data_IF_741365829128
#
_entry.id   IF_741365829128
#
_cell.length_a   1.000
_cell.length_b   1.000
_cell.length_c   1.000
_cell.angle_alpha   90.00
_cell.angle_beta   90.00
_cell.angle_gamma   90.00
#
_symmetry.space_group_name_H-M   'P 1'
#
loop_
_entity.id
_entity.type
_entity.pdbx_description
1 polymer ?
#
# COMPACT_ATOMS: atom_id res chain seq x y z
N UNK A 1 24.47 21.69 14.40
CA UNK A 1 24.45 20.75 13.77
C UNK A 1 22.76 19.71 13.28
N UNK A 2 22.03 20.16 12.33
CA UNK A 2 20.56 19.65 12.55
C UNK A 2 20.07 18.35 12.60
N UNK A 3 19.54 17.52 12.85
CA UNK A 3 19.30 16.51 12.77
C UNK A 3 18.48 15.77 11.62
N UNK A 4 19.06 15.16 10.65
CA UNK A 4 17.83 14.99 9.15
C UNK A 4 16.65 14.58 9.38
N UNK A 5 15.56 15.11 8.57
CA UNK A 5 14.41 14.75 8.78
C UNK A 5 13.78 13.35 9.01
N UNK A 6 13.36 12.73 9.85
CA UNK A 6 12.33 11.22 10.09
C UNK A 6 11.49 10.97 9.27
N UNK A 7 11.56 9.62 8.80
CA UNK A 7 10.13 9.15 7.97
C UNK A 7 9.46 9.10 8.99
N UNK A 8 7.80 9.58 8.70
CA UNK A 8 7.01 9.16 9.50
C UNK A 8 6.21 7.91 9.29
N UNK A 9 6.90 6.48 9.77
CA UNK A 9 6.86 5.18 10.29
C UNK A 9 6.90 5.12 11.15
N UNK A 10 6.59 3.69 11.63
CA UNK A 10 7.02 3.37 12.45
C UNK A 10 8.55 2.99 13.07
N UNK A 11 8.40 3.26 13.91
CA UNK A 11 10.36 3.21 14.62
C UNK A 11 10.60 1.82 14.90
N UNK A 12 11.58 1.12 14.21
CA UNK A 12 11.69 -0.49 14.14
C UNK A 12 12.54 -0.50 15.42
N UNK A 13 13.13 -0.11 15.86
CA UNK A 13 13.99 0.16 17.30
C UNK A 13 13.61 0.11 18.54
N UNK A 14 13.37 -0.22 19.14
CA UNK A 14 12.23 -0.43 20.67
C UNK A 14 12.60 0.76 21.52
N UNK A 15 13.92 0.78 21.88
CA UNK A 15 14.26 1.71 22.67
C UNK A 15 14.74 3.24 21.88
N UNK A 16 15.06 3.55 20.80
CA UNK A 16 14.58 4.92 20.13
C UNK A 16 13.52 5.02 19.78
N UNK A 17 12.29 4.05 19.60
CA UNK A 17 11.31 4.23 19.64
C UNK A 17 10.16 4.58 20.67
N UNK A 18 10.87 4.31 21.87
CA UNK A 18 10.78 4.50 23.63
C UNK A 18 10.69 5.81 23.71
N UNK A 19 12.52 6.26 24.01
CA UNK A 19 12.54 7.53 24.07
C UNK A 19 12.27 8.48 23.13
N UNK A 20 11.68 8.38 21.65
CA UNK A 20 10.82 9.31 20.49
C UNK A 20 9.78 9.86 20.99
N UNK A 21 9.10 8.59 21.79
CA UNK A 21 7.47 8.85 22.36
C UNK A 21 7.48 9.72 23.11
N UNK A 22 8.49 9.73 24.35
CA UNK A 22 8.42 10.58 25.56
C UNK A 22 9.19 11.69 25.34
N UNK A 23 9.93 12.04 24.71
CA UNK A 23 10.10 13.64 23.53
C UNK A 23 8.62 14.04 23.20
N UNK A 24 8.35 13.45 22.03
CA UNK A 24 7.77 14.26 21.27
C UNK A 24 6.15 14.33 22.20
N UNK A 25 5.26 13.22 22.49
CA UNK A 25 5.04 13.09 23.54
C UNK A 25 4.59 14.40 24.69
N UNK A 26 5.78 14.97 25.53
CA UNK A 26 6.62 16.07 26.06
C UNK A 26 5.95 17.75 25.32
N UNK A 27 6.72 17.20 23.89
CA UNK A 27 6.31 18.56 23.34
C UNK A 27 5.39 18.81 22.40
N UNK A 28 4.19 17.72 22.29
CA UNK A 28 2.97 18.06 22.07
C UNK A 28 2.03 18.38 23.04
N UNK A 29 2.27 18.18 24.14
CA UNK A 29 1.46 18.39 25.46
C UNK A 29 1.81 19.82 25.50
N UNK A 30 3.07 20.20 25.38
CA UNK A 30 3.75 22.02 25.55
C UNK A 30 2.46 22.54 24.67
N UNK A 31 2.90 22.46 23.28
CA UNK A 31 2.30 23.02 21.94
C UNK A 31 0.61 23.03 22.20
N UNK A 32 0.13 21.99 22.57
CA UNK A 32 -1.56 21.84 23.31
C UNK A 32 -2.31 23.40 24.33
N UNK A 33 -0.56 23.45 25.38
CA UNK A 33 -0.67 24.32 26.50
C UNK A 33 -0.13 25.75 25.89
N UNK A 34 0.17 26.10 25.15
CA UNK A 34 0.71 27.26 24.46
C UNK A 34 -0.45 27.44 23.30
N UNK A 35 -0.71 26.96 22.81
CA UNK A 35 -2.39 27.06 21.74
C UNK A 35 -3.44 26.99 22.30
N UNK A 36 -3.54 26.75 24.09
CA UNK A 36 -4.94 26.80 24.32
C UNK A 36 -4.87 28.39 24.92
N UNK A 37 -3.56 28.74 26.03
CA UNK A 37 -3.35 29.65 26.00
C UNK A 37 -3.23 31.22 25.13
N UNK A 38 -2.43 30.82 24.21
CA UNK A 38 -2.30 32.18 23.11
C UNK A 38 -3.67 32.43 22.27
N UNK A 39 -4.60 31.01 22.08
CA UNK A 39 -5.58 31.27 21.30
C UNK A 39 -6.93 31.12 22.18
N UNK A 40 -6.93 30.81 23.56
CA UNK A 40 -7.90 31.09 24.44
C UNK A 40 -8.75 30.07 24.06
N UNK A 41 -8.40 28.91 23.19
CA UNK A 41 -9.37 27.59 23.14
C UNK A 41 -9.06 26.10 23.51
N UNK A 42 -10.12 25.64 23.86
CA UNK A 42 -10.14 24.34 24.31
C UNK A 42 -9.50 23.56 23.60
N UNK A 43 -8.24 23.03 24.08
CA UNK A 43 -7.68 21.91 23.41
C UNK A 43 -7.67 21.10 24.83
N UNK A 44 -7.58 19.83 23.70
CA UNK A 44 -7.67 18.35 24.20
C UNK A 44 -6.51 17.53 23.62
N UNK A 45 -5.99 16.39 24.92
CA UNK A 45 -4.90 15.25 23.74
C UNK A 45 -5.37 14.38 24.83
N UNK A 46 -5.75 12.74 24.29
CA UNK A 46 -5.40 11.44 25.08
C UNK A 46 -4.56 10.85 24.11
N UNK A 47 -3.56 10.76 24.54
CA UNK A 47 -2.43 9.51 24.36
C UNK A 47 -1.99 8.85 25.28
N UNK A 48 -2.45 7.34 24.38
CA UNK A 48 -1.96 5.76 25.13
C UNK A 48 -0.68 5.70 24.67
N UNK A 49 0.15 4.90 26.24
CA UNK A 49 1.36 4.78 25.92
C UNK A 49 2.09 3.42 25.30
N UNK A 50 2.99 3.11 24.83
CA UNK A 50 2.97 1.63 24.44
C UNK A 50 2.84 0.41 25.45
N UNK A 51 2.12 -0.34 25.71
CA UNK A 51 1.66 -1.18 26.57
C UNK A 51 3.35 -1.67 26.77
N UNK A 52 3.46 -1.84 28.10
CA UNK A 52 4.65 -2.32 28.91
C UNK A 52 4.20 -3.68 29.13
N UNK A 53 4.84 -4.78 28.89
CA UNK A 53 3.75 -6.17 28.88
C UNK A 53 4.02 -6.50 30.31
N UNK A 54 3.72 -5.95 30.98
CA UNK A 54 2.73 -6.32 32.50
C UNK A 54 1.20 -6.46 32.30
N UNK A 55 0.99 -7.10 32.54
CA UNK A 55 -0.34 -7.85 32.56
C UNK A 55 -1.35 -6.80 33.38
N UNK A 56 -0.96 -5.22 33.10
CA UNK A 56 -2.15 -4.31 34.19
C UNK A 56 -2.74 -3.72 33.21
N UNK A 57 -3.84 -4.01 33.12
CA UNK A 57 -4.83 -2.31 32.38
C UNK A 57 -4.20 -1.35 32.25
N UNK A 58 -3.69 -0.79 33.10
CA UNK A 58 -2.61 0.62 33.31
C UNK A 58 -2.37 0.54 31.55
N UNK A 59 -2.84 0.49 30.75
CA UNK A 59 -2.03 1.61 29.50
C UNK A 59 -1.89 2.92 30.16
N UNK A 60 -0.35 3.37 29.90
CA UNK A 60 -0.06 4.49 30.43
C UNK A 60 -0.84 5.79 29.85
N UNK A 61 -2.42 6.25 30.14
CA UNK A 61 -3.06 7.08 29.72
C UNK A 61 -2.75 8.48 29.77
N UNK A 62 -1.85 9.19 28.89
CA UNK A 62 -1.75 10.36 29.41
C UNK A 62 -2.65 11.55 28.54
N UNK A 63 -3.41 12.56 29.22
CA UNK A 63 -4.48 13.45 29.06
C UNK A 63 -4.03 14.66 29.05
N UNK A 64 -4.15 15.78 28.15
CA UNK A 64 -4.12 17.27 28.84
C UNK A 64 -5.66 17.81 28.30
N UNK A 65 -6.05 18.89 29.18
CA UNK A 65 -5.31 19.18 30.46
C UNK A 65 -5.40 17.79 31.66
N UNK A 66 -4.43 18.26 32.53
CA UNK A 66 -4.18 17.19 34.10
C UNK A 66 -5.60 16.69 34.48
N UNK A 67 -5.83 17.93 34.81
CA UNK A 67 -7.79 18.17 35.52
C UNK A 67 -8.66 17.21 34.16
N UNK A 68 -9.00 15.70 35.14
CA UNK A 68 -10.24 15.04 34.12
C UNK A 68 -11.46 15.69 34.04
N UNK A 69 -11.81 16.47 34.82
CA UNK A 69 -12.97 17.71 34.79
C UNK A 69 -13.36 18.31 33.51
N UNK A 70 -12.05 19.18 33.44
CA UNK A 70 -11.86 19.74 32.05
C UNK A 70 -11.64 18.75 30.59
N UNK A 71 -11.18 17.62 31.03
CA UNK A 71 -11.53 16.61 29.57
C UNK A 71 -12.49 16.39 29.48
N UNK A 72 -13.00 15.95 30.26
CA UNK A 72 -14.57 15.46 30.09
C UNK A 72 -15.40 16.74 29.59
N UNK A 73 -15.17 17.98 30.03
CA UNK A 73 -15.58 19.13 29.98
C UNK A 73 -15.91 19.47 28.19
N UNK A 74 -14.55 19.11 27.78
CA UNK A 74 -14.20 19.78 26.41
C UNK A 74 -14.55 18.80 25.35
N UNK A 75 -14.52 17.21 25.86
CA UNK A 75 -15.07 16.05 25.13
C UNK A 75 -17.01 15.80 25.14
N UNK A 76 -17.39 16.75 26.60
CA UNK A 76 -18.56 16.66 25.88
C UNK A 76 -19.36 17.63 25.03
N UNK A 77 -18.53 19.18 25.07
CA UNK A 77 -18.71 19.81 23.94
C UNK A 77 -18.77 19.62 22.86
N UNK A 78 -17.32 19.03 22.77
CA UNK A 78 -17.34 18.51 21.39
C UNK A 78 -18.17 17.25 20.57
N UNK A 79 -18.68 16.61 21.47
CA UNK A 79 -19.78 15.28 20.88
C UNK A 79 -21.15 15.98 20.51
N UNK A 80 -21.68 17.40 21.43
CA UNK A 80 -22.52 17.61 21.58
C UNK A 80 -22.78 19.00 19.80
N UNK A 81 -21.34 19.12 20.06
CA UNK A 81 -21.17 20.09 18.66
C UNK A 81 -21.18 19.31 17.71
N UNK A 82 -20.97 17.91 17.25
CA UNK A 82 -20.71 17.13 16.08
C UNK A 82 -21.85 16.67 15.68
N UNK A 83 -23.34 16.67 16.59
CA UNK A 83 -24.54 16.04 16.36
C UNK A 83 -24.96 17.00 14.88
N UNK A 84 -24.93 18.46 14.87
CA UNK A 84 -25.63 19.13 14.32
C UNK A 84 -24.83 19.90 12.94
N UNK A 85 -23.37 19.30 12.93
CA UNK A 85 -22.47 19.91 12.53
C UNK A 85 -21.00 19.55 11.86
N UNK A 86 -20.72 18.32 11.35
CA UNK A 86 -19.67 16.96 11.58
C UNK A 86 -18.60 18.22 10.95
N UNK A 87 -17.44 17.61 11.94
CA UNK A 87 -16.43 18.72 11.68
C UNK A 87 -15.71 18.63 10.52
N UNK A 88 -15.35 19.88 9.42
CA UNK A 88 -14.92 19.82 8.21
C UNK A 88 -13.66 19.34 8.56
N UNK A 89 -12.66 19.17 9.02
CA UNK A 89 -11.32 18.37 9.26
C UNK A 89 -11.08 17.62 10.55
N UNK A 90 -12.40 16.85 10.58
CA UNK A 90 -11.64 15.66 11.48
C UNK A 90 -11.02 14.56 10.64
N UNK A 91 -9.58 14.33 10.42
CA UNK A 91 -8.90 13.41 9.83
C UNK A 91 -8.88 12.15 11.09
N UNK A 92 -10.24 11.19 10.67
CA UNK A 92 -10.20 10.25 11.01
C UNK A 92 -8.77 8.78 11.51
N UNK A 93 -8.43 8.30 11.78
CA UNK A 93 -7.56 7.32 11.94
C UNK A 93 -8.32 6.22 10.96
N UNK A 94 -9.16 6.30 10.52
CA UNK A 94 -9.37 5.27 9.42
C UNK A 94 -9.23 5.95 8.22
N UNK A 95 -9.79 7.12 8.05
CA UNK A 95 -9.35 7.78 6.60
C UNK A 95 -8.18 8.33 6.42
N UNK A 96 -6.84 8.59 7.59
CA UNK A 96 -5.85 8.31 7.73
C UNK A 96 -5.11 6.42 6.80
N UNK A 97 -5.87 5.79 7.59
CA UNK A 97 -5.05 4.19 6.99
C UNK A 97 -5.75 4.36 5.53
N UNK A 98 -6.87 4.69 5.50
CA UNK A 98 -7.53 4.48 3.69
C UNK A 98 -6.32 5.07 3.00
N UNK A 99 -6.35 6.53 3.14
CA UNK A 99 -6.13 7.17 2.20
C UNK A 99 -4.34 6.72 1.85
N UNK A 100 -3.73 6.27 3.24
CA UNK A 100 -2.62 5.82 3.26
C UNK A 100 -2.53 4.41 2.59
N UNK A 101 -3.45 3.12 2.43
CA UNK A 101 -3.73 2.15 1.45
C UNK A 101 -3.66 2.48 0.64
N UNK A 102 -4.83 3.42 -0.15
CA UNK A 102 -4.56 3.57 -1.54
C UNK A 102 -3.31 4.23 -2.04
N UNK A 103 -2.79 4.74 -1.41
CA UNK A 103 -1.57 5.49 -1.50
C UNK A 103 -0.07 4.26 -2.22
N UNK A 104 -0.31 3.13 -0.98
CA UNK A 104 0.20 1.88 -1.21
C UNK A 104 -0.07 1.21 -2.82
N UNK A 105 -1.76 0.76 -2.68
CA UNK A 105 -2.42 0.24 -3.70
C UNK A 105 -1.51 1.06 -4.99
N UNK A 106 -1.71 2.37 -5.08
CA UNK A 106 -1.27 3.44 -6.43
C UNK A 106 0.16 3.26 -6.76
N UNK A 107 0.97 2.32 -5.56
CA UNK A 107 2.62 2.40 -5.94
C UNK A 107 2.53 0.94 -6.24
N UNK A 108 1.66 -0.53 -5.83
CA UNK A 108 1.57 -1.50 -6.79
C UNK A 108 1.24 -1.41 -8.16
N UNK A 109 0.10 -0.82 -7.96
CA UNK A 109 -0.62 -0.91 -9.87
C UNK A 109 0.67 -0.19 -10.84
N UNK A 110 1.16 1.25 -10.13
CA UNK A 110 2.17 1.29 -11.30
C UNK A 110 3.51 0.48 -11.23
N UNK A 111 3.97 -0.56 -10.30
CA UNK A 111 4.93 -1.76 -10.50
C UNK A 111 4.06 -2.71 -11.50
N UNK A 112 3.11 -2.96 -11.35
CA UNK A 112 2.32 -3.91 -11.69
C UNK A 112 2.47 -3.76 -13.33
N UNK A 113 2.06 -2.63 -13.90
CA UNK A 113 1.69 -1.64 -15.34
C UNK A 113 3.28 -1.87 -15.99
N UNK A 114 4.58 -1.42 -15.37
CA UNK A 114 5.82 -1.58 -15.66
C UNK A 114 6.33 -3.01 -15.84
N UNK A 115 5.90 -4.47 -15.06
CA UNK A 115 6.43 -5.54 -14.92
C UNK A 115 5.43 -6.45 -15.98
N UNK A 116 4.12 -6.05 -16.21
CA UNK A 116 3.32 -6.96 -16.84
C UNK A 116 2.02 -5.87 -17.85
N UNK A 117 2.49 -5.15 -18.34
CA UNK A 117 1.37 -3.94 -19.01
C UNK A 117 0.52 -5.06 -19.85
N UNK A 118 1.28 -6.20 -20.45
CA UNK A 118 -0.18 -7.03 -21.39
C UNK A 118 -1.28 -7.57 -20.48
N UNK A 119 -1.03 -7.93 -19.45
CA UNK A 119 -2.08 -8.80 -18.30
C UNK A 119 -2.53 -8.18 -17.50
N UNK A 120 -2.12 -6.58 -17.39
CA UNK A 120 -2.32 -5.36 -16.65
C UNK A 120 -3.64 -4.48 -17.70
N UNK A 121 -3.58 -4.29 -18.78
CA UNK A 121 -4.55 -4.28 -19.87
C UNK A 121 -5.97 -5.15 -19.58
N UNK A 122 -5.60 -6.59 -19.63
CA UNK A 122 -6.52 -7.54 -19.91
C UNK A 122 -7.48 -7.40 -18.75
N UNK A 123 -6.70 -7.15 -17.59
CA UNK A 123 -7.49 -7.45 -16.30
C UNK A 123 -8.34 -6.04 -15.90
N UNK A 124 -7.69 -4.80 -16.65
CA UNK A 124 -8.54 -3.71 -16.08
C UNK A 124 -9.66 -3.82 -16.96
N UNK A 125 -9.42 -4.17 -18.61
CA UNK A 125 -10.82 -4.25 -19.32
C UNK A 125 -12.04 -5.47 -18.53
N UNK A 126 -11.38 -6.51 -18.26
CA UNK A 126 -12.18 -7.25 -17.18
C UNK A 126 -12.97 -6.83 -16.04
N UNK A 127 -12.21 -5.99 -15.36
CA UNK A 127 -12.77 -5.50 -13.89
C UNK A 127 -13.38 -4.43 -14.34
N UNK A 128 -13.50 -3.55 -15.41
CA UNK A 128 -14.63 -2.53 -15.61
C UNK A 128 -16.15 -3.03 -16.27
N UNK A 129 -16.33 -3.98 -16.24
CA UNK A 129 -16.90 -4.42 -17.29
C UNK A 129 -18.07 -5.39 -16.66
N UNK A 130 -19.53 -5.41 -16.32
CA UNK A 130 -19.70 -6.22 -15.48
C UNK A 130 -20.59 -7.72 -16.62
N UNK A 131 -19.89 -9.01 -15.82
CA UNK A 131 -20.59 -10.16 -16.87
C UNK A 131 -19.98 -11.03 -17.44
N UNK A 132 -18.88 -12.12 -17.54
CA UNK A 132 -19.37 -13.24 -18.31
C UNK A 132 -19.19 -13.17 -19.77
N UNK A 133 -20.07 -12.18 -20.30
CA UNK A 133 -19.86 -12.21 -21.90
C UNK A 133 -18.16 -12.19 -22.52
N UNK A 134 -17.96 -10.71 -21.86
CA UNK A 134 -16.33 -10.55 -22.07
C UNK A 134 -15.55 -11.68 -21.50
N UNK A 135 -15.80 -12.70 -20.64
CA UNK A 135 -15.15 -13.71 -20.55
C UNK A 135 -14.91 -14.57 -21.96
N UNK A 136 -15.93 -15.09 -22.38
CA UNK A 136 -15.82 -15.33 -23.61
C UNK A 136 -15.21 -15.04 -24.91
N UNK A 137 -15.30 -13.48 -24.67
CA UNK A 137 -14.60 -13.08 -25.86
C UNK A 137 -12.54 -12.84 -25.27
N UNK A 138 -12.21 -13.04 -24.39
CA UNK A 138 -11.00 -13.24 -23.80
C UNK A 138 -10.45 -14.44 -24.46
N UNK A 139 -11.59 -15.48 -23.74
CA UNK A 139 -10.51 -16.88 -24.14
C UNK A 139 -11.02 -16.81 -25.60
N UNK A 140 -11.62 -16.55 -26.29
CA UNK A 140 -11.96 -16.76 -28.21
C UNK A 140 -10.15 -16.18 -28.50
N UNK A 141 -10.51 -14.39 -28.12
CA UNK A 141 -8.82 -13.99 -28.68
C UNK A 141 -7.29 -15.23 -27.88
N UNK A 142 -7.65 -15.02 -26.78
CA UNK A 142 -6.64 -16.49 -26.56
C UNK A 142 -6.28 -17.86 -27.33
N UNK A 143 -7.00 -18.14 -27.41
CA UNK A 143 -7.26 -19.40 -28.52
C UNK A 143 -7.04 -19.35 -30.07
N UNK A 144 -7.62 -18.25 -30.41
CA UNK A 144 -6.92 -17.66 -31.63
C UNK A 144 -5.70 -16.83 -31.57
N UNK A 145 -4.96 -16.58 -30.83
CA UNK A 145 -3.74 -16.31 -30.29
C UNK A 145 -2.72 -17.81 -30.25
N UNK A 146 -3.40 -18.92 -29.86
CA UNK A 146 -2.76 -19.55 -29.26
C UNK A 146 -2.51 -20.78 -31.10
N UNK A 147 -3.86 -20.68 -31.66
CA UNK A 147 -3.99 -21.52 -32.74
C UNK A 147 -3.14 -20.50 -33.47
N UNK A 148 -2.72 -19.23 -33.82
CA UNK A 148 -1.68 -18.84 -34.73
C UNK A 148 -0.40 -19.45 -34.15
N UNK A 149 -0.02 -19.34 -33.17
CA UNK A 149 1.49 -19.48 -32.76
C UNK A 149 1.67 -21.48 -33.06
N UNK A 150 0.74 -21.59 -32.61
CA UNK A 150 0.69 -23.49 -33.34
C UNK A 150 1.26 -23.64 -34.80
N UNK A 151 0.33 -22.96 -35.84
CA UNK A 151 0.45 -23.14 -37.10
C UNK A 151 1.62 -22.23 -37.44
N UNK A 152 2.18 -21.43 -36.53
CA UNK A 152 3.42 -20.97 -36.85
C UNK A 152 4.73 -21.92 -37.05
N UNK A 153 4.55 -22.29 -35.93
CA UNK A 153 5.64 -23.85 -35.23
C UNK A 153 5.49 -24.79 -36.29
N UNK A 154 4.08 -25.02 -36.48
CA UNK A 154 4.11 -26.34 -37.92
C UNK A 154 4.96 -25.73 -39.18
N UNK A 155 4.36 -24.30 -39.48
CA UNK A 155 5.40 -23.74 -40.61
C UNK A 155 7.04 -24.05 -40.33
N UNK A 156 7.11 -23.63 -39.67
CA UNK A 156 8.54 -23.35 -38.90
C UNK A 156 9.39 -24.86 -39.31
N UNK A 157 8.30 -26.00 -38.49
CA UNK A 157 8.90 -27.24 -38.41
C UNK A 157 9.00 -28.17 -39.88
N UNK A 158 7.68 -27.21 -40.94
CA UNK A 158 7.82 -28.26 -42.50
C UNK A 158 8.99 -27.45 -43.17
N UNK A 159 9.15 -25.95 -42.56
CA UNK A 159 10.77 -25.50 -43.46
C UNK A 159 11.28 -26.17 -43.14
N UNK A 160 11.74 -26.40 -41.83
CA UNK A 160 12.56 -27.90 -41.37
C UNK A 160 12.67 -28.73 -42.18
N UNK A 161 11.83 -29.66 -42.07
CA UNK A 161 11.85 -30.31 -43.09
C UNK A 161 12.23 -30.56 -44.52
N UNK A 162 11.45 -28.90 -45.24
CA UNK A 162 11.88 -29.19 -46.36
C UNK A 162 13.35 -28.82 -46.98
N UNK A 163 14.00 -27.80 -46.23
CA UNK A 163 15.55 -27.85 -45.71
C UNK A 163 16.52 -28.89 -45.67
N UNK A 164 15.84 -29.94 -45.90
CA UNK A 164 16.85 -31.09 -45.90
C UNK A 164 17.20 -31.88 -47.23
N UNK A 165 18.15 -31.48 -47.48
CA UNK A 165 18.72 -31.78 -49.16
C UNK A 165 19.35 -33.13 -48.97
N UNK A 166 19.06 -33.97 -49.53
CA UNK A 166 19.16 -35.94 -49.40
C UNK A 166 21.10 -35.84 -49.30
N UNK A 167 21.81 -34.86 -49.93
CA UNK A 167 23.43 -34.63 -50.68
C UNK A 167 24.17 -34.59 -49.43
N UNK A 168 24.01 -34.74 -48.31
CA UNK A 168 25.12 -34.15 -47.22
C UNK A 168 25.77 -35.89 -46.97
N UNK A 169 25.54 -36.78 -47.43
CA UNK A 169 25.77 -38.23 -47.35
C UNK A 169 26.53 -38.76 -48.50
N UNK A 170 27.45 -38.32 -49.10
CA UNK A 170 28.90 -38.85 -49.13
C UNK A 170 30.28 -38.49 -48.98
N UNK A 171 31.04 -38.40 -48.62
CA UNK A 171 32.41 -38.49 -48.01
C UNK A 171 32.98 -39.03 -46.54
N UNK A 172 33.15 -40.22 -46.61
CA UNK A 172 34.11 -41.24 -45.89
C UNK A 172 33.67 -42.34 -46.01
N UNK A 173 35.05 -42.35 -47.41
CA UNK A 173 35.49 -44.04 -47.54
C UNK A 173 36.33 -44.03 -48.74
N UNK A 174 37.51 -43.25 -48.04
CA UNK A 174 39.00 -44.07 -49.43
C UNK A 174 40.23 -43.06 -48.14
N UNK A 175 40.69 -43.41 -47.51
CA UNK A 175 42.24 -43.08 -47.16
C UNK A 175 42.69 -44.08 -46.01
N UNK A 176 43.09 -45.55 -46.76
CA UNK A 176 43.88 -46.43 -46.38
C UNK A 176 44.25 -46.91 -47.52
N UNK A 177 45.78 -45.94 -47.53
CA UNK A 177 47.13 -47.19 -48.14
C UNK A 177 48.30 -46.11 -47.83
#
# INVERSE_FOLDING_TARGET
MGRGKLKMELIENEKSRRLTFQKRKKGLTKKCSELSTLCGIDVCTIIYGPNNHTKDPSVELETWPKDHNEVIRIIQRYQAATIYKPPKKSSNLSDFYIERKKNIDSKIDKLRKAKYPISDELITHYCASSGDHQLGLLLRRLDLKIEAVKRMIEFRKHNQVINYNPHDHVDHLFDQK
#
